data_IF_360982940146
#
_entry.id   IF_360982940146
#
_cell.length_a   1.000
_cell.length_b   1.000
_cell.length_c   1.000
_cell.angle_alpha   90.00
_cell.angle_beta   90.00
_cell.angle_gamma   90.00
#
_symmetry.space_group_name_H-M   'P 1'
#
loop_
_entity.id
_entity.type
_entity.pdbx_description
1 polymer ?
#
# COMPACT_ATOMS: atom_id res chain seq x y z
N UNK A 1 28.64 -9.56 -4.27
CA UNK A 1 27.65 -8.84 -4.66
C UNK A 1 28.51 -7.38 -4.88
N UNK A 2 27.95 -6.74 -6.41
CA UNK A 2 28.93 -5.75 -6.68
C UNK A 2 28.12 -4.49 -5.89
N UNK A 3 28.23 -3.60 -4.62
CA UNK A 3 27.81 -2.77 -3.89
C UNK A 3 28.18 -1.75 -5.09
N UNK A 4 27.15 -0.58 -4.77
CA UNK A 4 27.52 1.15 -6.49
C UNK A 4 28.69 1.67 -5.35
N UNK A 5 29.24 2.23 -6.84
CA UNK A 5 30.47 3.19 -6.07
C UNK A 5 30.55 4.12 -5.33
N UNK A 6 29.12 4.52 -5.09
CA UNK A 6 29.25 5.59 -4.31
C UNK A 6 28.97 4.85 -2.63
N UNK A 7 28.54 3.79 -2.33
CA UNK A 7 28.51 3.03 -1.38
C UNK A 7 29.90 2.79 -0.80
N UNK A 8 30.81 2.19 -1.57
CA UNK A 8 32.46 1.99 -1.19
C UNK A 8 33.06 3.47 -0.80
N UNK A 9 32.61 4.55 -1.54
CA UNK A 9 33.52 5.42 -0.99
C UNK A 9 33.15 6.31 0.30
N UNK A 10 31.77 5.58 0.50
CA UNK A 10 31.06 6.10 1.43
C UNK A 10 31.57 5.46 2.99
N UNK A 11 31.77 4.17 2.57
CA UNK A 11 32.36 3.03 3.78
C UNK A 11 33.55 3.65 3.78
N UNK A 12 34.45 3.96 3.17
CA UNK A 12 35.97 4.32 3.45
C UNK A 12 36.17 5.46 3.89
N UNK A 13 35.38 6.54 3.67
CA UNK A 13 35.04 7.91 4.26
C UNK A 13 34.59 7.57 5.82
N UNK A 14 33.62 6.50 5.91
CA UNK A 14 33.52 6.65 7.29
C UNK A 14 34.12 5.80 8.24
N UNK A 15 35.47 4.62 7.92
CA UNK A 15 36.23 4.60 8.05
C UNK A 15 37.42 5.64 8.38
N UNK A 16 37.36 6.51 7.46
CA UNK A 16 38.69 8.00 8.11
C UNK A 16 38.43 8.03 9.37
N UNK A 17 37.11 8.23 9.63
CA UNK A 17 36.56 9.62 10.27
C UNK A 17 36.46 8.20 12.33
N UNK A 18 36.22 7.02 11.19
CA UNK A 18 35.95 6.61 12.99
C UNK A 18 36.43 4.64 12.31
N UNK A 19 37.50 4.53 12.55
CA UNK A 19 38.62 3.58 11.99
C UNK A 19 38.06 1.96 12.93
N UNK A 20 37.69 2.42 14.86
CA UNK A 20 36.95 1.71 15.29
C UNK A 20 36.08 0.66 14.72
N UNK A 21 34.96 1.45 13.67
CA UNK A 21 33.92 0.88 13.62
C UNK A 21 34.14 -0.17 12.52
N UNK A 22 35.53 -0.77 12.26
CA UNK A 22 35.41 -1.27 10.42
C UNK A 22 34.61 -2.35 10.90
N UNK A 23 34.67 -3.17 11.74
CA UNK A 23 34.21 -4.89 11.87
C UNK A 23 31.88 -4.60 11.66
N UNK A 24 31.54 -2.96 12.06
CA UNK A 24 30.37 -2.76 11.42
C UNK A 24 30.31 -2.49 9.69
N UNK A 25 31.06 -1.42 9.44
CA UNK A 25 31.34 -0.87 8.50
C UNK A 25 31.59 -1.81 7.27
N UNK A 26 31.74 -2.41 7.28
CA UNK A 26 32.30 -3.39 6.23
C UNK A 26 31.33 -4.77 5.90
N UNK A 27 30.24 -4.67 6.68
CA UNK A 27 29.20 -6.10 6.63
C UNK A 27 28.38 -5.08 5.20
N UNK A 28 28.51 -6.09 4.49
CA UNK A 28 27.96 -5.98 3.34
C UNK A 28 26.38 -5.48 3.19
N UNK A 29 25.60 -5.56 4.32
CA UNK A 29 24.30 -4.90 4.06
C UNK A 29 23.97 -3.81 5.12
N UNK A 30 25.08 -2.91 5.81
CA UNK A 30 25.01 -2.06 6.21
C UNK A 30 24.70 -0.83 4.88
N UNK A 31 23.92 -0.12 4.98
CA UNK A 31 23.93 0.88 3.89
C UNK A 31 23.77 2.43 4.50
N UNK A 32 25.48 3.25 4.26
CA UNK A 32 25.21 4.29 4.88
C UNK A 32 24.37 5.39 4.03
N UNK A 33 23.40 6.17 4.94
CA UNK A 33 22.98 7.44 4.48
C UNK A 33 23.70 8.58 3.71
N UNK A 34 23.77 8.55 2.36
CA UNK A 34 24.51 9.87 1.90
C UNK A 34 23.78 10.88 1.78
N UNK A 35 25.07 12.07 1.33
CA UNK A 35 24.15 13.23 1.32
C UNK A 35 23.00 13.10 0.35
N UNK A 36 23.20 12.66 -0.75
CA UNK A 36 22.00 12.31 -1.95
C UNK A 36 21.25 11.38 -1.73
N UNK A 37 21.38 10.45 -1.16
CA UNK A 37 20.31 9.51 -0.14
C UNK A 37 19.46 10.35 0.69
N UNK A 38 19.93 11.39 0.98
CA UNK A 38 18.77 11.87 1.91
C UNK A 38 18.17 13.45 1.26
N UNK A 39 18.59 13.66 0.23
CA UNK A 39 17.92 14.39 -1.03
C UNK A 39 16.98 13.73 -1.48
N UNK A 40 17.06 12.47 -1.98
CA UNK A 40 16.27 11.31 -2.27
C UNK A 40 14.94 11.25 -1.33
N UNK A 41 15.32 11.25 0.01
CA UNK A 41 14.00 11.15 1.08
C UNK A 41 13.79 11.98 1.03
N UNK A 42 14.31 13.35 1.13
CA UNK A 42 13.26 14.19 0.99
C UNK A 42 12.58 14.46 0.15
N UNK A 43 12.98 14.40 -1.14
CA UNK A 43 12.20 14.97 -2.28
C UNK A 43 10.75 13.50 -2.41
N UNK A 44 11.03 12.10 -1.93
CA UNK A 44 10.13 11.36 -1.63
C UNK A 44 8.78 12.12 -0.48
N UNK A 45 9.53 12.66 0.40
CA UNK A 45 8.89 13.00 1.80
C UNK A 45 8.12 14.36 0.80
N UNK A 46 8.70 15.07 0.59
CA UNK A 46 7.52 16.05 -0.22
C UNK A 46 6.47 15.49 -1.30
N UNK A 47 6.79 15.23 -2.12
CA UNK A 47 6.19 14.16 -2.91
C UNK A 47 4.86 13.82 -2.40
N UNK A 48 4.63 12.96 -1.41
CA UNK A 48 3.89 12.11 -0.67
C UNK A 48 3.21 13.23 -0.22
N UNK A 49 3.77 14.09 0.95
CA UNK A 49 2.67 15.21 1.26
C UNK A 49 1.78 15.93 0.25
N UNK A 50 2.55 16.21 -1.02
CA UNK A 50 1.61 16.93 -2.07
C UNK A 50 0.54 16.14 -2.34
N UNK A 51 0.93 14.44 -1.99
CA UNK A 51 -0.50 13.69 -2.75
C UNK A 51 -1.12 13.87 -1.67
N UNK A 52 -1.26 13.83 -0.29
CA UNK A 52 -1.76 13.86 0.41
C UNK A 52 -2.92 15.20 0.88
N UNK A 53 -2.33 16.16 -0.32
CA UNK A 53 -3.18 17.48 0.33
C UNK A 53 -4.71 16.95 -0.57
N UNK A 54 -4.44 16.62 -2.14
CA UNK A 54 -5.87 16.23 -2.51
C UNK A 54 -7.00 15.38 -1.54
N UNK A 55 -6.21 14.39 -1.25
CA UNK A 55 -6.92 13.30 -0.12
C UNK A 55 -7.80 14.20 0.77
N UNK A 56 -6.80 14.81 1.43
CA UNK A 56 -7.58 15.82 2.63
C UNK A 56 -8.42 16.67 1.85
N UNK A 57 -8.52 17.34 1.21
CA UNK A 57 -9.30 18.36 0.49
C UNK A 57 -10.84 17.49 0.47
N UNK A 58 -10.28 16.30 -0.38
CA UNK A 58 -11.56 15.40 -0.53
C UNK A 58 -12.24 15.00 0.72
N UNK A 59 -11.30 14.56 2.04
CA UNK A 59 -12.04 13.97 3.01
C UNK A 59 -12.42 15.33 3.45
N UNK A 60 -12.21 16.26 3.33
CA UNK A 60 -12.69 18.03 3.87
C UNK A 60 -14.57 18.21 3.48
N UNK A 61 -14.30 17.60 1.80
CA UNK A 61 -15.45 18.40 1.21
C UNK A 61 -16.59 17.41 1.43
N UNK A 62 -16.28 15.96 1.10
CA UNK A 62 -16.93 15.17 1.70
C UNK A 62 -17.71 15.27 3.23
N UNK A 63 -16.98 15.44 4.53
CA UNK A 63 -17.54 15.29 5.31
C UNK A 63 -18.36 16.87 5.60
N UNK A 64 -18.07 17.92 4.95
CA UNK A 64 -18.81 18.91 5.01
C UNK A 64 -20.18 19.19 4.09
N UNK A 65 -20.14 18.55 2.94
CA UNK A 65 -21.07 18.13 2.25
C UNK A 65 -22.26 16.93 3.18
N UNK A 66 -21.84 16.24 4.01
CA UNK A 66 -22.82 15.19 4.91
C UNK A 66 -23.27 16.29 5.99
N UNK A 67 -22.55 16.93 6.07
CA UNK A 67 -22.93 17.78 7.31
C UNK A 67 -24.07 18.73 6.78
N UNK A 68 -24.21 19.28 5.64
CA UNK A 68 -24.61 20.64 5.25
C UNK A 68 -26.05 19.92 4.35
N UNK A 69 -25.99 18.66 4.22
CA UNK A 69 -26.83 18.29 3.24
C UNK A 69 -27.56 17.03 4.35
N UNK A 70 -28.67 17.43 4.57
CA UNK A 70 -29.45 15.87 5.26
C UNK A 70 -30.90 16.15 4.01
N UNK A 71 -30.92 16.16 3.72
CA UNK A 71 -32.61 16.51 3.29
C UNK A 71 -32.71 15.70 1.68
N UNK A 72 -31.98 15.66 0.92
CA UNK A 72 -31.63 15.09 -0.60
C UNK A 72 -30.95 14.12 -0.86
N UNK A 73 -30.46 13.23 0.11
CA UNK A 73 -29.67 11.66 -0.32
C UNK A 73 -30.49 10.68 0.15
N UNK A 74 -31.09 9.98 -0.98
CA UNK A 74 -31.92 8.19 -0.55
C UNK A 74 -31.23 7.36 0.77
N UNK A 75 -31.88 7.45 1.75
CA UNK A 75 -31.33 6.52 2.85
C UNK A 75 -30.18 5.16 2.29
N UNK A 76 -30.80 4.65 1.13
CA UNK A 76 -29.50 3.84 0.56
C UNK A 76 -27.99 4.33 0.32
N UNK A 77 -28.24 6.10 -0.77
CA UNK A 77 -26.78 6.25 -1.02
C UNK A 77 -26.08 7.12 0.47
N UNK A 78 -26.98 7.41 1.43
CA UNK A 78 -25.83 8.05 2.95
C UNK A 78 -25.39 6.56 3.65
N UNK A 79 -25.98 5.60 3.16
CA UNK A 79 -25.83 4.44 3.81
C UNK A 79 -24.52 4.02 3.15
N UNK A 80 -24.42 4.10 1.72
CA UNK A 80 -22.90 3.65 1.11
C UNK A 80 -21.63 4.95 1.33
N UNK A 81 -22.24 6.25 1.37
CA UNK A 81 -21.17 6.95 1.55
C UNK A 81 -20.35 6.65 3.03
N UNK A 82 -21.41 6.96 4.07
CA UNK A 82 -20.96 6.58 5.22
C UNK A 82 -19.88 5.47 5.54
N UNK A 83 -20.27 4.38 4.47
CA UNK A 83 -19.43 2.99 4.63
C UNK A 83 -18.31 3.32 4.25
N UNK A 84 -18.32 3.81 2.67
CA UNK A 84 -17.15 4.62 2.22
C UNK A 84 -16.20 5.27 3.06
N UNK A 85 -16.41 6.63 4.02
CA UNK A 85 -15.86 6.97 4.89
C UNK A 85 -15.28 6.24 5.52
N UNK A 86 -16.12 5.72 6.34
CA UNK A 86 -15.19 4.61 7.45
C UNK A 86 -14.24 3.48 6.65
N UNK A 87 -14.45 3.37 5.79
CA UNK A 87 -13.14 2.67 4.83
C UNK A 87 -11.88 3.49 4.58
N UNK A 88 -12.41 4.77 4.07
CA UNK A 88 -11.28 5.86 4.11
C UNK A 88 -10.54 5.76 5.11
N UNK A 89 -11.36 6.50 6.41
CA UNK A 89 -10.40 6.47 7.76
C UNK A 89 -9.38 5.17 7.73
N UNK A 90 -9.79 3.83 7.54
CA UNK A 90 -9.12 2.63 7.86
C UNK A 90 -8.18 2.24 7.35
N UNK A 91 -8.27 2.74 5.65
CA UNK A 91 -7.39 3.03 4.79
C UNK A 91 -6.11 3.99 5.01
N UNK A 92 -6.71 5.09 5.70
CA UNK A 92 -5.58 5.82 6.37
C UNK A 92 -4.83 5.61 7.75
N UNK A 93 -5.43 5.57 8.75
CA UNK A 93 -5.01 5.26 9.72
C UNK A 93 -3.95 3.81 10.24
N UNK A 94 -4.71 3.00 9.46
CA UNK A 94 -3.84 1.45 9.28
C UNK A 94 -2.40 1.75 9.12
N UNK A 95 -2.30 2.15 7.76
CA UNK A 95 -0.85 2.42 6.77
C UNK A 95 -0.13 3.44 8.15
N UNK A 96 -0.45 4.63 8.34
CA UNK A 96 -0.05 5.23 8.84
C UNK A 96 0.27 4.70 10.40
N UNK A 97 -0.35 3.85 11.12
CA UNK A 97 -0.11 3.21 12.52
C UNK A 97 1.27 2.20 12.03
N UNK A 98 0.78 1.61 11.04
CA UNK A 98 1.97 0.85 10.80
C UNK A 98 3.08 0.59 10.37
N UNK A 99 3.26 2.44 9.81
CA UNK A 99 4.98 3.14 9.61
C UNK A 99 5.32 4.22 11.40
N UNK A 100 4.16 4.55 11.27
CA UNK A 100 4.89 5.42 13.00
C UNK A 100 4.69 4.17 13.85
N UNK A 101 4.54 3.35 14.56
CA UNK A 101 4.86 2.61 15.43
C UNK A 101 6.91 2.17 15.40
N UNK A 102 6.97 1.39 14.00
CA UNK A 102 8.30 1.27 14.34
C UNK A 102 9.32 2.24 13.67
N UNK A 103 8.71 3.33 13.46
CA UNK A 103 9.72 4.71 12.93
C UNK A 103 10.49 5.18 14.94
N UNK A 104 9.11 5.24 15.54
CA UNK A 104 8.93 5.83 16.85
C UNK A 104 10.21 4.85 17.87
N UNK A 105 9.74 3.53 17.43
CA UNK A 105 10.90 2.35 18.12
C UNK A 105 11.91 2.67 17.50
N UNK A 106 12.52 3.02 16.48
CA UNK A 106 13.49 2.87 15.52
C UNK A 106 14.51 4.27 16.31
N UNK A 107 13.61 5.12 16.58
CA UNK A 107 14.29 6.72 16.90
C UNK A 107 14.34 6.63 18.42
N UNK A 108 13.67 5.90 19.28
CA UNK A 108 13.84 5.65 20.69
C UNK A 108 15.17 4.90 20.68
N UNK A 109 15.55 3.93 19.93
CA UNK A 109 16.66 3.04 19.99
C UNK A 109 17.97 3.83 19.64
N UNK A 110 17.55 4.75 18.37
CA UNK A 110 18.87 5.25 18.19
C UNK A 110 19.17 6.49 19.27
N UNK A 111 18.27 6.61 20.12
CA UNK A 111 18.20 7.79 21.07
C UNK A 111 18.89 7.05 22.53
N UNK A 112 18.80 5.96 22.63
CA UNK A 112 19.27 5.17 23.84
C UNK A 112 20.66 4.88 23.69
N UNK A 113 21.18 4.83 22.70
CA UNK A 113 23.03 4.67 22.27
C UNK A 113 23.09 3.13 23.63
N UNK A 114 21.87 1.96 23.30
CA UNK A 114 22.22 0.62 23.77
C UNK A 114 21.96 -0.97 22.83
N UNK A 115 23.10 -0.89 22.84
CA UNK A 115 23.47 -2.23 22.06
C UNK A 115 22.11 -3.69 22.04
N UNK A 116 21.72 -3.25 23.10
CA UNK A 116 21.40 -4.66 23.68
C UNK A 116 19.76 -4.57 22.40
N UNK A 117 19.38 -3.44 21.93
CA UNK A 117 18.06 -3.33 21.62
C UNK A 117 18.33 -3.36 19.30
N UNK A 118 18.94 -3.69 19.37
CA UNK A 118 19.83 -3.37 17.62
C UNK A 118 19.09 -5.04 17.26
N UNK A 119 18.52 -6.30 17.70
CA UNK A 119 17.28 -7.01 17.35
C UNK A 119 15.66 -6.35 17.28
N UNK A 120 15.27 -5.48 18.11
CA UNK A 120 14.29 -4.71 18.17
C UNK A 120 14.41 -3.71 16.60
N UNK A 121 15.74 -2.75 16.78
CA UNK A 121 15.57 -2.18 15.14
C UNK A 121 15.23 -3.41 13.98
N UNK A 122 16.40 -4.21 14.18
CA UNK A 122 15.59 -5.11 12.58
C UNK A 122 14.48 -4.76 12.53
N UNK A 123 13.73 -5.93 13.58
CA UNK A 123 12.04 -6.00 13.44
C UNK A 123 11.47 -4.72 13.34
N UNK A 124 11.72 -3.61 13.68
CA UNK A 124 10.96 -2.47 13.18
C UNK A 124 11.98 -2.03 11.79
N UNK A 125 12.30 -2.30 11.19
CA UNK A 125 12.77 -2.01 10.14
C UNK A 125 12.28 -2.96 8.82
N UNK A 126 12.05 -4.30 8.94
CA UNK A 126 11.23 -5.29 8.37
C UNK A 126 9.66 -5.07 8.85
N UNK A 127 9.26 -4.38 10.01
CA UNK A 127 8.16 -4.09 9.89
C UNK A 127 7.65 -2.38 9.27
N UNK A 128 8.74 -1.84 9.20
CA UNK A 128 8.33 -0.62 7.51
C UNK A 128 8.74 -1.67 6.18
N UNK A 129 9.17 -2.62 5.97
CA UNK A 129 9.27 -2.86 4.80
C UNK A 129 7.89 -3.33 4.52
N UNK A 130 7.35 -4.68 5.11
CA UNK A 130 6.00 -4.84 5.20
C UNK A 130 5.21 -3.85 4.70
N UNK A 131 5.04 -2.86 5.19
CA UNK A 131 3.99 -1.66 5.64
C UNK A 131 2.83 -1.62 4.15
N UNK A 132 3.84 -2.22 2.90
CA UNK A 132 2.84 -1.97 1.40
C UNK A 132 2.27 -3.15 1.40
N UNK A 133 2.82 -4.48 2.36
CA UNK A 133 1.72 -5.46 1.36
C UNK A 133 0.45 -5.54 2.78
N UNK A 134 1.12 -4.61 3.78
CA UNK A 134 -0.69 -4.54 4.52
C UNK A 134 -1.73 -3.89 4.13
N UNK A 135 -1.04 -2.45 3.50
CA UNK A 135 -1.66 -1.26 2.73
C UNK A 135 -2.62 -2.06 1.74
N UNK A 136 -1.70 -2.93 0.80
CA UNK A 136 -2.36 -3.58 -0.22
C UNK A 136 -3.69 -4.59 0.17
N UNK A 137 -3.22 -5.18 1.08
CA UNK A 137 -4.32 -6.27 1.63
C UNK A 137 -5.34 -5.53 2.24
N UNK A 138 -5.16 -4.42 3.03
CA UNK A 138 -6.48 -3.67 3.32
C UNK A 138 -7.36 -3.10 2.79
N UNK A 139 -6.46 -2.53 1.51
CA UNK A 139 -7.51 -2.19 0.36
C UNK A 139 -8.48 -2.91 -0.51
N UNK A 140 -7.82 -4.49 -0.77
CA UNK A 140 -8.43 -5.34 -1.16
C UNK A 140 -9.84 -5.72 -0.19
N UNK A 141 -9.60 -5.91 1.18
CA UNK A 141 -10.45 -6.49 2.53
C UNK A 141 -11.43 -5.02 2.55
N UNK A 142 -11.13 -4.11 2.51
CA UNK A 142 -12.10 -2.97 2.47
C UNK A 142 -13.16 -2.20 0.95
N UNK A 143 -12.59 -2.48 -0.04
CA UNK A 143 -13.24 -2.61 -0.90
C UNK A 143 -14.40 -3.23 -1.81
N UNK A 144 -15.54 -3.71 -1.76
CA UNK A 144 -16.47 -4.55 -1.92
C UNK A 144 -16.49 -5.21 -3.27
N UNK A 145 -15.47 -3.97 -4.45
CA UNK A 145 -15.91 -4.94 -5.67
C UNK A 145 -14.02 -5.26 -5.90
N UNK A 146 -13.33 -4.73 -5.31
CA UNK A 146 -11.91 -5.82 -5.24
C UNK A 146 -12.00 -7.11 -4.57
N UNK A 147 -12.82 -7.32 -3.22
CA UNK A 147 -12.71 -8.63 -2.71
C UNK A 147 -13.86 -9.07 -3.32
N UNK A 148 -14.77 -8.50 -4.69
CA UNK A 148 -15.60 -9.45 -5.03
C UNK A 148 -14.78 -9.69 -6.25
N UNK A 149 -13.73 -9.54 -6.49
CA UNK A 149 -12.92 -9.59 -8.07
C UNK A 149 -12.03 -10.52 -7.45
N UNK A 150 -11.40 -10.27 -6.18
CA UNK A 150 -10.04 -11.40 -5.57
C UNK A 150 -11.21 -12.67 -5.44
N UNK A 151 -12.23 -12.97 -4.98
CA UNK A 151 -12.82 -13.90 -4.70
C UNK A 151 -13.27 -14.40 -5.97
N UNK A 152 -13.98 -13.91 -6.78
CA UNK A 152 -14.22 -14.91 -8.47
C UNK A 152 -12.52 -15.41 -8.93
N UNK A 153 -11.41 -14.74 -8.73
CA UNK A 153 -10.28 -15.18 -9.84
C UNK A 153 -10.02 -16.32 -8.69
N UNK A 154 -10.06 -16.90 -6.82
CA UNK A 154 -9.89 -17.63 -6.72
C UNK A 154 -10.73 -18.71 -6.35
N UNK A 155 -12.21 -18.73 -6.74
CA UNK A 155 -12.94 -19.28 -6.71
C UNK A 155 -13.39 -19.78 -8.09
N UNK A 156 -12.97 -19.22 -9.54
CA UNK A 156 -12.79 -19.65 -10.96
C UNK A 156 -11.52 -20.27 -10.81
N UNK A 157 -10.42 -20.42 -10.34
CA UNK A 157 -9.29 -21.06 -10.31
C UNK A 157 -9.86 -22.37 -9.43
N UNK A 158 -10.28 -22.62 -8.67
CA UNK A 158 -11.01 -24.00 -7.65
C UNK A 158 -11.85 -24.49 -8.49
N UNK A 159 -12.78 -23.86 -9.54
CA UNK A 159 -13.86 -24.67 -9.99
C UNK A 159 -13.08 -25.84 -10.93
N UNK A 160 -13.45 -26.93 -11.05
CA UNK A 160 -13.07 -27.61 -12.14
C UNK A 160 -13.78 -27.45 -13.01
N UNK A 161 -12.99 -27.47 -14.46
CA UNK A 161 -13.44 -26.75 -15.79
C UNK A 161 -14.55 -27.97 -15.99
N UNK A 162 -15.59 -27.92 -15.76
CA UNK A 162 -17.06 -29.01 -16.38
C UNK A 162 -16.98 -28.25 -17.95
N UNK A 163 -16.51 -29.41 -18.80
CA UNK A 163 -16.36 -29.53 -19.96
C UNK A 163 -17.94 -29.27 -20.45
N UNK A 164 -18.65 -27.51 -20.53
CA UNK A 164 -19.65 -27.95 -21.57
C UNK A 164 -19.81 -28.73 -23.08
N UNK A 165 -20.34 -29.82 -22.72
CA UNK A 165 -21.02 -30.51 -24.18
C UNK A 165 -21.85 -28.95 -24.81
N UNK A 166 -21.64 -28.32 -26.32
CA UNK A 166 -21.72 -27.46 -26.70
C UNK A 166 -23.37 -28.32 -27.33
N UNK A 167 -24.63 -28.76 -26.35
CA UNK A 167 -25.93 -29.24 -27.13
C UNK A 167 -26.26 -28.09 -28.15
N UNK A 168 -25.23 -27.24 -29.38
CA UNK A 168 -26.31 -26.93 -30.71
C UNK A 168 -27.79 -27.78 -30.34
N UNK A 169 -28.67 -27.73 -30.31
CA UNK A 169 -29.73 -28.26 -30.68
C UNK A 169 -30.13 -27.02 -31.81
N UNK A 170 -30.06 -27.35 -32.58
CA UNK A 170 -30.48 -27.09 -34.71
C UNK A 170 -32.17 -27.35 -34.18
N UNK A 171 -32.31 -26.20 -33.65
CA UNK A 171 -33.62 -25.61 -34.38
C UNK A 171 -33.59 -24.83 -35.64
N UNK A 172 -33.62 -26.18 -36.83
CA UNK A 172 -34.09 -25.53 -37.90
C UNK A 172 -35.52 -25.66 -37.71
N UNK A 173 -36.26 -24.18 -37.63
CA UNK A 173 -37.05 -24.23 -38.05
C UNK A 173 -37.56 -23.09 -39.20
N UNK A 174 -38.36 -23.89 -40.05
CA UNK A 174 -38.27 -23.48 -41.44
C UNK A 174 -39.68 -22.79 -41.73
N UNK A 175 -39.76 -21.73 -42.91
CA UNK A 175 -40.96 -20.79 -43.67
C UNK A 175 -40.92 -19.98 -42.51
N UNK A 176 -41.70 -18.72 -43.88
CA UNK A 176 -40.97 -18.59 -44.85
C UNK A 176 -41.08 -16.55 -45.10
N UNK A 177 -40.11 -16.43 -45.87
CA UNK A 177 -40.59 -14.95 -46.37
C UNK A 177 -41.93 -14.87 -47.04
N UNK A 178 -42.83 -13.66 -45.78
CA UNK A 178 -44.14 -12.81 -47.23
C UNK A 178 -43.55 -11.48 -46.77
N UNK A 179 -43.82 -11.19 -48.27
CA UNK A 179 -43.44 -9.64 -48.77
C UNK A 179 -44.67 -8.50 -48.50
N UNK A 180 -44.58 -7.34 -48.43
CA UNK A 180 -45.24 -6.12 -48.21
C UNK A 180 -46.57 -6.02 -49.09
N UNK A 181 -47.22 -5.47 -49.44
CA UNK A 181 -47.27 -3.84 -49.75
C UNK A 181 -47.49 -3.42 -48.33
#
# INVERSE_FOLDING_TARGET
MNSSPDQDWARQFMLCWYPCAESVITIPRVHIYTKDSLKTLAYVIAALLIMAIPIAIFIFSSAWYFLHRRDHLSQRTRRMQRRFFIFLCLQISVPAVSLAVPIACVLLIIKTVNTTFQSLGNVALAAIGLHGTITSVLVIFCNDPYRQFVMDLFIYRWRPKKHHHIAVTLSVDSHPVQRSP
#
